data_IF_571524936866
#
_entry.id   IF_571524936866
#
_cell.length_a   1.000
_cell.length_b   1.000
_cell.length_c   1.000
_cell.angle_alpha   90.00
_cell.angle_beta   90.00
_cell.angle_gamma   90.00
#
_symmetry.space_group_name_H-M   'P 1'
#
loop_
_entity.id
_entity.type
_entity.pdbx_description
1 polymer ?
#
# COMPACT_ATOMS: atom_id res chain seq x y z
N UNK A 1 28.13 13.19 -14.60
CA UNK A 1 26.99 13.34 -14.92
C UNK A 1 26.03 12.53 -15.45
N UNK A 2 26.94 10.92 -15.68
CA UNK A 2 25.92 9.81 -15.89
C UNK A 2 25.50 9.25 -14.03
N UNK A 3 26.30 9.13 -13.32
CA UNK A 3 25.98 8.63 -12.00
C UNK A 3 24.62 9.26 -11.86
N UNK A 4 24.58 11.27 -11.55
CA UNK A 4 23.44 11.71 -11.58
C UNK A 4 22.27 11.25 -11.90
N UNK A 5 22.25 11.35 -13.53
CA UNK A 5 20.84 10.79 -14.12
C UNK A 5 20.89 9.79 -13.88
N UNK A 6 21.77 8.53 -13.74
CA UNK A 6 20.93 7.12 -13.03
C UNK A 6 20.35 7.29 -11.91
N UNK A 7 21.24 8.19 -10.59
CA UNK A 7 20.20 8.56 -9.47
C UNK A 7 18.66 9.49 -9.67
N UNK A 8 18.80 10.17 -10.53
CA UNK A 8 17.58 10.89 -10.92
C UNK A 8 16.54 9.83 -11.63
N UNK A 9 16.77 8.91 -12.16
CA UNK A 9 16.30 7.68 -13.61
C UNK A 9 15.59 6.79 -12.42
N UNK A 10 16.38 6.54 -10.99
CA UNK A 10 15.73 5.54 -10.29
C UNK A 10 14.58 6.39 -9.26
N UNK A 11 14.96 7.42 -9.18
CA UNK A 11 13.99 8.33 -8.42
C UNK A 11 13.10 8.31 -8.97
N UNK A 12 12.55 8.58 -10.40
CA UNK A 12 11.40 8.89 -11.37
C UNK A 12 11.12 7.99 -11.31
N UNK A 13 11.72 6.24 -11.35
CA UNK A 13 10.99 5.13 -10.94
C UNK A 13 10.58 4.58 -10.77
N UNK A 14 10.31 5.00 -9.12
CA UNK A 14 9.70 4.65 -8.01
C UNK A 14 8.14 5.49 -8.14
N UNK A 15 8.56 6.38 -8.58
CA UNK A 15 6.67 7.48 -8.12
C UNK A 15 5.61 7.02 -8.95
N UNK A 16 5.80 6.51 -10.17
CA UNK A 16 4.58 6.19 -10.93
C UNK A 16 3.54 5.18 -10.56
N UNK A 17 4.37 4.27 -9.61
CA UNK A 17 3.77 2.64 -9.18
C UNK A 17 2.97 3.25 -7.32
N UNK A 18 3.74 4.24 -6.60
CA UNK A 18 3.52 4.67 -5.69
C UNK A 18 2.26 5.78 -6.01
N UNK A 19 1.93 6.49 -7.14
CA UNK A 19 0.78 7.45 -7.13
C UNK A 19 -0.53 5.86 -7.48
N UNK A 20 0.16 5.39 -8.39
CA UNK A 20 -0.79 4.25 -9.11
C UNK A 20 -1.57 3.54 -8.28
N UNK A 21 -0.79 3.18 -6.88
CA UNK A 21 -1.54 2.44 -5.93
C UNK A 21 -2.12 3.54 -4.90
N UNK A 22 -2.01 4.56 -4.64
CA UNK A 22 -2.57 5.44 -4.26
C UNK A 22 -3.90 6.25 -4.69
N UNK A 23 -4.36 6.11 -5.89
CA UNK A 23 -5.66 6.33 -6.59
C UNK A 23 -5.99 5.37 -6.14
N UNK A 24 -6.09 3.88 -6.41
CA UNK A 24 -6.43 2.30 -6.04
C UNK A 24 -7.09 2.44 -4.85
N UNK A 25 -6.00 2.83 -4.06
CA UNK A 25 -6.18 2.96 -2.48
C UNK A 25 -7.75 3.86 -1.88
N UNK A 26 -7.34 5.07 -2.33
CA UNK A 26 -8.94 6.22 -2.71
C UNK A 26 -10.12 6.01 -3.31
N UNK A 27 -9.55 5.32 -4.62
CA UNK A 27 -10.91 4.56 -5.19
C UNK A 27 -11.56 3.58 -4.62
N UNK A 28 -11.01 2.54 -3.98
CA UNK A 28 -11.54 1.55 -3.36
C UNK A 28 -12.06 2.19 -2.18
N UNK A 29 -11.57 3.05 -1.68
CA UNK A 29 -11.83 3.35 0.03
C UNK A 29 -12.94 3.78 0.15
N UNK A 30 -13.59 5.05 -0.73
CA UNK A 30 -14.72 5.63 -0.89
C UNK A 30 -15.89 4.56 -1.18
N UNK A 31 -15.71 3.75 -2.01
CA UNK A 31 -16.37 2.99 -3.03
C UNK A 31 -16.98 2.06 -1.97
N UNK A 32 -15.80 1.07 -0.57
CA UNK A 32 -16.08 0.44 0.01
C UNK A 32 -16.77 1.08 1.67
N UNK A 33 -17.20 2.10 1.80
CA UNK A 33 -17.46 2.54 2.70
C UNK A 33 -19.05 2.53 2.25
N UNK A 34 -19.66 3.31 0.56
CA UNK A 34 -20.81 3.16 0.50
C UNK A 34 -21.06 2.12 0.27
N UNK A 35 -20.53 0.91 -0.04
CA UNK A 35 -20.94 -0.74 -0.13
C UNK A 35 -20.90 -1.28 1.38
N UNK A 36 -20.31 -0.80 1.97
CA UNK A 36 -20.38 -1.08 3.62
C UNK A 36 -22.11 -1.09 4.07
N UNK A 37 -22.01 0.94 3.71
CA UNK A 37 -23.47 1.54 4.54
C UNK A 37 -25.00 0.61 3.68
N UNK A 38 -24.75 0.24 2.30
CA UNK A 38 -25.50 0.03 1.14
C UNK A 38 -26.00 -1.99 1.62
N UNK A 39 -24.99 -2.13 2.26
CA UNK A 39 -25.05 -3.85 2.57
C UNK A 39 -25.17 -4.09 4.29
N UNK A 40 -25.26 -3.04 5.15
CA UNK A 40 -25.78 -2.75 6.57
C UNK A 40 -27.14 -2.58 6.23
N UNK A 41 -27.83 -1.69 5.36
CA UNK A 41 -28.91 -1.60 5.11
C UNK A 41 -29.93 -2.81 4.82
N UNK A 42 -29.58 -3.44 4.34
CA UNK A 42 -30.35 -4.34 3.30
C UNK A 42 -29.95 -6.04 4.16
N UNK A 43 -28.81 -6.17 4.51
CA UNK A 43 -28.33 -7.24 5.63
C UNK A 43 -28.78 -7.28 7.46
N UNK A 44 -28.19 -6.57 7.34
CA UNK A 44 -28.17 -5.90 9.31
C UNK A 44 -29.41 -5.18 9.53
N UNK A 45 -30.36 -4.49 8.82
CA UNK A 45 -31.37 -3.77 8.88
C UNK A 45 -32.59 -4.43 8.58
N UNK A 46 -32.67 -5.27 7.18
CA UNK A 46 -33.31 -6.28 6.61
C UNK A 46 -34.37 -5.34 6.30
N UNK A 47 -33.74 -4.21 5.68
CA UNK A 47 -34.90 -3.29 4.62
C UNK A 47 -34.91 -3.63 3.41
N UNK A 48 -35.94 -3.45 2.46
CA UNK A 48 -36.28 -3.51 1.24
C UNK A 48 -34.95 -2.88 0.22
N UNK A 49 -35.19 -3.34 -0.77
CA UNK A 49 -33.98 -3.06 -1.92
C UNK A 49 -34.04 -1.11 -2.51
N UNK A 50 -35.43 -1.42 -2.20
CA UNK A 50 -35.99 0.34 -2.71
C UNK A 50 -36.17 1.40 -1.70
N UNK A 51 -36.03 0.97 -0.19
CA UNK A 51 -35.71 2.08 1.00
C UNK A 51 -34.38 1.84 0.69
N UNK A 52 -32.79 1.11 0.48
CA UNK A 52 -31.85 1.10 0.37
C UNK A 52 -31.36 2.30 -0.67
N UNK A 53 -32.18 2.13 -1.91
CA UNK A 53 -32.07 2.92 -2.95
C UNK A 53 -31.94 4.16 -2.87
N UNK A 54 -32.63 4.78 -1.40
CA UNK A 54 -33.09 6.47 -1.44
C UNK A 54 -31.36 7.19 -0.92
N UNK A 55 -30.72 6.07 -0.86
CA UNK A 55 -29.31 6.30 0.06
C UNK A 55 -28.68 7.11 -1.66
N UNK A 56 -28.76 6.47 -2.76
CA UNK A 56 -28.22 6.78 -3.96
C UNK A 56 -29.11 7.74 -4.86
N UNK A 57 -30.15 7.64 -4.86
CA UNK A 57 -30.98 8.83 -5.62
C UNK A 57 -31.43 9.81 -4.61
N UNK A 58 -32.14 9.92 -3.67
CA UNK A 58 -32.53 11.21 -2.81
C UNK A 58 -31.57 11.18 -1.97
N UNK A 59 -30.70 11.41 -1.44
CA UNK A 59 -29.77 11.14 -0.40
C UNK A 59 -29.76 12.46 0.96
N UNK A 60 -30.77 13.32 0.61
CA UNK A 60 -30.91 14.84 1.22
C UNK A 60 -32.56 14.07 1.72
N UNK A 61 -33.11 13.39 1.35
CA UNK A 61 -34.28 12.96 2.12
C UNK A 61 -33.56 12.64 3.84
N UNK A 62 -34.95 13.19 4.34
CA UNK A 62 -35.33 12.71 6.11
C UNK A 62 -34.75 10.87 6.15
N UNK A 63 -35.63 10.26 5.65
CA UNK A 63 -35.25 8.89 5.46
C UNK A 63 -34.07 8.39 5.20
N UNK A 64 -33.44 9.02 4.10
CA UNK A 64 -32.07 8.65 3.36
C UNK A 64 -30.97 9.03 4.77
N UNK A 65 -31.67 10.65 5.53
CA UNK A 65 -30.78 10.75 6.93
C UNK A 65 -30.65 9.96 7.87
N UNK A 66 -32.50 9.16 8.14
CA UNK A 66 -32.20 8.33 9.39
C UNK A 66 -31.47 6.79 9.45
N UNK A 67 -31.99 6.27 8.10
CA UNK A 67 -31.34 5.07 8.05
C UNK A 67 -29.50 5.67 7.90
N UNK A 68 -29.19 6.51 7.29
CA UNK A 68 -27.44 6.21 7.43
C UNK A 68 -26.91 6.72 9.69
N UNK A 69 -27.74 7.51 10.32
CA UNK A 69 -27.96 7.16 11.59
C UNK A 69 -27.62 6.29 11.82
N UNK A 70 -28.73 4.94 11.45
CA UNK A 70 -28.72 3.71 11.96
C UNK A 70 -27.66 2.84 11.60
N UNK A 71 -27.49 2.94 10.26
CA UNK A 71 -26.23 2.54 9.23
C UNK A 71 -24.54 2.33 10.39
N UNK A 72 -24.17 3.64 10.32
CA UNK A 72 -23.11 4.64 10.71
C UNK A 72 -22.65 3.64 11.72
N UNK A 73 -23.05 3.62 12.89
CA UNK A 73 -22.12 3.28 14.31
C UNK A 73 -22.01 1.56 13.80
N UNK A 74 -22.44 0.65 12.89
CA UNK A 74 -22.60 -0.68 12.42
C UNK A 74 -21.17 -0.61 11.60
N UNK A 75 -21.25 0.54 10.78
CA UNK A 75 -20.54 0.39 9.56
C UNK A 75 -18.71 1.26 10.39
N UNK A 76 -18.82 1.70 11.17
CA UNK A 76 -18.30 2.37 11.58
C UNK A 76 -17.17 1.17 12.44
N UNK A 77 -18.07 0.65 13.13
CA UNK A 77 -17.33 -0.65 13.96
C UNK A 77 -16.64 -0.96 13.16
N UNK A 78 -17.08 -1.55 12.30
CA UNK A 78 -16.75 -2.63 11.27
C UNK A 78 -14.83 -1.79 10.43
N UNK A 79 -15.21 -0.29 9.82
CA UNK A 79 -14.29 0.16 9.84
C UNK A 79 -13.00 0.29 10.68
N UNK A 80 -13.56 0.20 12.38
CA UNK A 80 -12.53 0.31 13.26
C UNK A 80 -11.92 -0.87 13.21
N UNK A 81 -12.78 -1.98 13.29
CA UNK A 81 -11.34 -3.30 13.14
C UNK A 81 -10.97 -3.26 11.75
N UNK A 82 -11.07 -3.09 10.99
CA UNK A 82 -10.33 -2.64 9.53
C UNK A 82 -8.96 -2.37 10.02
N UNK A 83 -9.18 -0.75 10.59
CA UNK A 83 -7.84 0.09 11.14
C UNK A 83 -7.48 -0.43 12.12
N UNK A 84 -7.74 -1.27 12.72
CA UNK A 84 -6.94 -1.99 13.69
C UNK A 84 -6.12 -3.45 12.82
N UNK A 85 -6.54 -3.83 11.93
CA UNK A 85 -5.77 -4.69 11.06
C UNK A 85 -5.18 -4.19 10.31
N UNK A 86 -5.22 -3.24 9.98
CA UNK A 86 -4.38 -2.09 8.83
C UNK A 86 -3.05 -1.69 9.88
N UNK A 87 -3.07 -1.53 10.80
CA UNK A 87 -2.50 -0.48 11.54
C UNK A 87 -1.27 -1.34 12.94
N UNK A 88 -1.88 -2.42 13.29
CA UNK A 88 -1.71 -3.43 14.39
C UNK A 88 -0.57 -3.79 14.04
N UNK A 89 -0.87 -4.89 13.14
CA UNK A 89 -0.20 -5.95 12.95
C UNK A 89 1.02 -5.39 11.86
N UNK A 90 0.76 -4.54 10.78
CA UNK A 90 1.87 -4.17 10.17
C UNK A 90 2.62 -3.56 11.22
N UNK A 91 2.56 -2.60 11.77
CA UNK A 91 3.81 -2.45 13.03
C UNK A 91 4.42 -2.87 14.00
N UNK A 92 3.62 -3.77 14.19
CA UNK A 92 4.76 -5.19 14.75
C UNK A 92 5.27 -5.49 13.75
N UNK A 93 5.17 -5.72 12.56
CA UNK A 93 5.82 -6.58 11.75
C UNK A 93 7.41 -5.42 10.79
N UNK A 94 6.52 -4.40 10.68
CA UNK A 94 7.83 -2.63 10.41
C UNK A 94 9.11 -3.07 11.69
N UNK A 95 8.74 -3.34 12.50
CA UNK A 95 9.87 -3.42 13.22
C UNK A 95 11.40 -4.34 13.02
N UNK A 96 10.43 -5.83 12.33
CA UNK A 96 11.74 -6.50 12.15
C UNK A 96 11.97 -6.53 10.95
N UNK A 97 11.01 -6.05 9.78
CA UNK A 97 11.14 -5.84 8.31
C UNK A 97 11.78 -4.37 8.28
N UNK A 98 12.16 -3.56 8.98
CA UNK A 98 13.22 -2.74 8.73
C UNK A 98 14.53 -2.98 8.83
N UNK A 99 14.97 -3.82 9.59
CA UNK A 99 16.61 -4.46 9.82
C UNK A 99 16.54 -5.39 8.54
N UNK A 100 15.66 -6.18 8.18
CA UNK A 100 15.81 -6.92 7.55
C UNK A 100 15.83 -6.79 5.92
N UNK A 101 14.81 -5.54 5.56
CA UNK A 101 14.99 -5.06 4.57
C UNK A 101 16.50 -3.77 4.12
N UNK A 102 17.51 -4.08 4.74
CA UNK A 102 18.36 -3.80 5.07
C UNK A 102 19.56 -4.51 4.47
N UNK A 103 19.87 -5.66 5.08
CA UNK A 103 20.28 -6.72 4.67
C UNK A 103 19.82 -7.25 3.43
N UNK A 104 18.76 -7.90 3.11
CA UNK A 104 18.54 -8.47 2.28
C UNK A 104 17.67 -7.62 0.62
N UNK A 105 17.88 -5.92 0.77
CA UNK A 105 16.97 -5.26 0.25
C UNK A 105 15.72 -4.82 0.30
N UNK A 106 15.77 -3.26 -0.76
CA UNK A 106 14.53 -3.07 -0.36
C UNK A 106 13.54 -3.38 -1.84
N UNK A 107 13.91 -3.85 -2.56
CA UNK A 107 12.85 -4.19 -3.77
C UNK A 107 12.38 -5.18 -3.11
N UNK A 108 12.22 -6.24 -2.47
CA UNK A 108 11.47 -7.45 -2.06
C UNK A 108 10.31 -7.03 -0.78
N UNK A 109 11.06 -6.02 0.31
CA UNK A 109 9.55 -5.01 0.98
C UNK A 109 8.84 -4.56 0.22
N UNK A 110 9.23 -3.91 -0.88
CA UNK A 110 8.08 -2.79 -1.90
C UNK A 110 7.66 -4.22 -2.49
N UNK A 111 7.86 -4.85 -3.21
CA UNK A 111 7.06 -5.97 -3.62
C UNK A 111 6.20 -6.86 -3.05
N UNK A 112 6.40 -7.18 -1.27
CA UNK A 112 5.22 -8.07 -0.05
C UNK A 112 4.01 -7.32 -0.40
N UNK A 113 4.05 -5.46 -0.53
CA UNK A 113 3.61 -4.48 0.22
C UNK A 113 2.43 -4.63 -1.08
N UNK A 114 2.97 -4.42 -2.35
CA UNK A 114 2.12 -4.74 -3.56
C UNK A 114 1.30 -5.48 -3.95
N UNK A 115 2.21 -7.00 -3.79
CA UNK A 115 1.24 -8.02 -3.55
C UNK A 115 0.01 -8.10 -2.86
N UNK A 116 0.39 -7.76 -1.42
CA UNK A 116 -0.45 -7.39 -0.26
C UNK A 116 -1.82 -6.95 -0.83
N UNK A 117 -1.48 -5.59 -1.70
CA UNK A 117 -2.69 -5.13 -1.61
C UNK A 117 -3.49 -5.74 -2.88
N UNK A 118 -2.61 -5.63 -3.82
CA UNK A 118 -3.33 -6.94 -4.68
C UNK A 118 -3.80 -7.96 -4.59
N UNK A 119 -3.82 -8.75 -3.70
CA UNK A 119 -4.89 -9.96 -3.64
C UNK A 119 -5.88 -9.25 -2.33
N UNK A 120 -5.86 -8.43 -1.63
CA UNK A 120 -6.81 -7.62 -1.05
C UNK A 120 -8.43 -6.99 -1.91
N UNK A 121 -7.38 -6.18 -3.11
CA UNK A 121 -8.52 -6.16 -3.96
C UNK A 121 -9.28 -7.32 -5.07
N UNK A 122 -8.04 -8.40 -5.12
CA UNK A 122 -8.49 -9.50 -5.89
C UNK A 122 -10.08 -9.97 -4.96
N UNK A 123 -9.67 -10.36 -3.68
CA UNK A 123 -10.51 -10.59 -2.91
C UNK A 123 -11.79 -9.75 -2.49
N UNK A 124 -11.42 -8.42 -2.23
CA UNK A 124 -12.66 -7.67 -2.32
C UNK A 124 -13.86 -7.78 -3.74
N UNK A 125 -13.19 -8.15 -4.51
CA UNK A 125 -13.60 -7.65 -6.09
C UNK A 125 -14.60 -9.20 -6.20
N UNK A 126 -14.15 -10.38 -5.73
CA UNK A 126 -14.92 -11.53 -5.71
C UNK A 126 -15.74 -11.27 -4.95
N UNK A 127 -15.62 -10.76 -3.56
CA UNK A 127 -16.65 -10.80 -2.29
C UNK A 127 -17.99 -9.43 -2.63
N UNK A 128 -17.77 -8.61 -3.41
CA UNK A 128 -18.82 -7.31 -3.70
C UNK A 128 -19.82 -8.06 -4.60
N UNK A 129 -19.87 -9.08 -5.16
CA UNK A 129 -20.51 -9.70 -6.15
C UNK A 129 -21.58 -10.60 -5.25
N UNK A 130 -21.00 -11.21 -3.94
CA UNK A 130 -21.89 -11.70 -3.13
C UNK A 130 -22.67 -11.33 -2.18
N UNK A 131 -23.89 -11.54 -1.45
CA UNK A 131 -24.94 -11.23 -0.67
C UNK A 131 -24.07 -11.06 0.70
N UNK A 132 -22.91 -10.56 1.11
CA UNK A 132 -22.30 -11.30 2.53
C UNK A 132 -22.67 -10.33 3.58
N UNK A 133 -22.87 -10.96 4.95
CA UNK A 133 -22.39 -10.04 6.29
C UNK A 133 -21.25 -9.12 5.63
N UNK A 134 -21.73 -7.78 6.07
CA UNK A 134 -20.63 -6.55 6.11
C UNK A 134 -19.35 -6.98 6.85
N UNK A 135 -19.43 -7.76 8.00
CA UNK A 135 -18.27 -7.94 8.92
C UNK A 135 -17.43 -8.72 7.92
N UNK A 136 -17.59 -10.06 7.13
CA UNK A 136 -16.67 -10.98 6.30
C UNK A 136 -15.62 -10.43 5.69
N UNK A 137 -16.01 -9.19 5.16
CA UNK A 137 -15.05 -7.75 4.54
C UNK A 137 -14.04 -7.69 5.21
N UNK A 138 -14.15 -7.96 6.54
CA UNK A 138 -12.31 -7.89 7.02
C UNK A 138 -11.29 -9.08 6.94
N UNK A 139 -12.12 -10.16 6.60
CA UNK A 139 -11.07 -11.00 5.99
C UNK A 139 -10.52 -10.63 4.77
N UNK A 140 -10.64 -10.16 3.66
CA UNK A 140 -9.91 -9.29 2.17
C UNK A 140 -8.91 -8.95 3.01
N UNK A 141 -8.74 -8.42 4.26
CA UNK A 141 -7.36 -7.71 4.63
C UNK A 141 -6.51 -8.34 5.76
N UNK A 142 -6.49 -9.43 5.59
CA UNK A 142 -5.95 -10.14 5.96
C UNK A 142 -4.09 -10.36 5.37
N UNK A 143 -4.19 -10.32 3.84
CA UNK A 143 -3.20 -10.20 3.44
C UNK A 143 -2.07 -8.68 3.62
N UNK A 144 -3.00 -7.79 3.84
CA UNK A 144 -3.17 -6.38 4.53
C UNK A 144 -2.20 -6.69 5.47
N UNK A 145 -2.72 -7.58 6.54
CA UNK A 145 -2.09 -7.35 7.96
C UNK A 145 -0.87 -8.10 7.79
N UNK A 146 -0.59 -9.21 7.00
CA UNK A 146 0.34 -10.76 7.06
C UNK A 146 1.79 -10.34 6.60
N UNK A 147 1.58 -9.04 5.36
CA UNK A 147 2.57 -8.42 4.11
C UNK A 147 3.16 -7.09 4.78
N UNK A 148 2.16 -5.86 5.57
CA UNK A 148 2.69 -4.66 5.63
C UNK A 148 1.80 -3.73 5.46
N UNK A 149 1.10 -4.10 4.41
CA UNK A 149 0.06 -3.38 3.19
C UNK A 149 0.95 -2.02 3.04
N UNK A 150 -0.10 -0.64 3.32
CA UNK A 150 0.25 0.50 2.45
C UNK A 150 1.40 0.95 3.54
N UNK A 151 2.03 0.73 4.57
CA UNK A 151 2.33 0.89 5.85
C UNK A 151 4.18 0.61 5.58
N UNK A 152 3.90 -0.67 5.36
CA UNK A 152 5.57 -1.18 4.59
C UNK A 152 5.54 -0.58 3.53
N UNK A 153 4.97 -0.44 2.23
CA UNK A 153 5.46 0.12 0.97
C UNK A 153 5.98 1.55 1.29
N UNK A 154 5.00 2.56 2.13
CA UNK A 154 5.53 3.92 2.67
C UNK A 154 7.15 3.36 2.89
N UNK A 155 7.36 2.97 4.07
CA UNK A 155 8.39 2.37 4.82
C UNK A 155 9.28 2.37 3.50
N UNK A 156 9.79 1.08 2.72
CA UNK A 156 10.02 1.17 2.01
C UNK A 156 10.53 1.54 0.67
N UNK A 157 9.67 2.79 0.26
CA UNK A 157 9.46 3.97 -0.44
C UNK A 157 10.51 5.21 -0.39
N UNK A 158 9.70 5.63 1.23
CA UNK A 158 10.69 6.82 1.67
C UNK A 158 12.39 6.51 2.21
N UNK A 159 12.53 5.12 2.75
CA UNK A 159 13.54 4.37 3.00
C UNK A 159 14.60 4.21 1.02
N UNK A 160 14.04 3.95 0.28
CA UNK A 160 14.57 4.02 -1.11
C UNK A 160 14.89 5.02 -1.86
N UNK A 161 14.26 6.18 -1.58
CA UNK A 161 14.45 7.49 -1.84
C UNK A 161 15.65 8.19 -1.42
N UNK A 162 15.40 8.10 0.70
CA UNK A 162 16.52 8.59 1.13
C UNK A 162 17.95 8.00 0.00
N UNK A 163 18.24 6.57 0.12
CA UNK A 163 19.80 6.07 -0.09
C UNK A 163 20.12 6.42 -1.31
N UNK A 164 19.41 7.37 -2.23
CA UNK A 164 19.46 7.93 -3.79
C UNK A 164 19.93 9.08 -3.68
N UNK A 165 19.29 9.74 -2.68
CA UNK A 165 18.86 11.60 -2.75
C UNK A 165 20.51 11.75 -1.93
N UNK A 166 20.91 13.09 -2.60
CA UNK A 166 21.51 13.64 -1.35
C UNK A 166 21.57 14.91 -0.32
N UNK A 167 21.83 14.47 0.73
CA UNK A 167 21.01 15.51 1.68
C UNK A 167 20.57 16.78 1.77
N UNK A 168 21.17 17.61 0.60
CA UNK A 168 21.00 19.02 0.18
C UNK A 168 19.36 19.14 -0.74
N UNK A 169 19.33 18.10 -1.58
CA UNK A 169 18.23 18.35 -2.25
C UNK A 169 16.83 17.06 -1.70
N UNK A 170 17.11 16.48 -0.64
CA UNK A 170 15.91 15.56 0.44
C UNK A 170 15.35 16.33 0.50
N UNK A 171 14.83 16.91 1.08
CA UNK A 171 13.74 18.09 1.48
C UNK A 171 12.72 18.52 0.10
N UNK A 172 13.67 19.15 -0.76
CA UNK A 172 12.40 18.80 -1.75
C UNK A 172 12.19 18.13 -2.57
N UNK A 173 12.76 16.77 -2.72
CA UNK A 173 12.13 15.50 -3.17
C UNK A 173 10.90 14.90 -2.30
N UNK A 174 11.39 14.66 -0.81
CA UNK A 174 10.25 15.05 -0.11
C UNK A 174 9.25 15.16 -0.14
N UNK A 175 8.88 16.70 -0.41
CA UNK A 175 8.06 17.56 -0.18
C UNK A 175 7.43 17.42 -1.82
N UNK A 176 8.32 17.19 -2.96
CA UNK A 176 7.46 16.20 -4.18
C UNK A 176 6.73 15.33 -4.48
N UNK A 177 7.04 14.23 -3.38
CA UNK A 177 6.65 13.24 -3.01
C UNK A 177 5.38 13.15 -2.62
N UNK A 178 5.34 13.83 -1.32
CA UNK A 178 3.95 14.10 -0.60
C UNK A 178 2.95 15.06 -1.43
N UNK A 179 3.26 15.81 -2.36
CA UNK A 179 2.34 16.23 -3.43
C UNK A 179 1.89 15.17 -4.29
N UNK A 180 2.80 14.47 -4.99
CA UNK A 180 2.24 13.57 -5.52
C UNK A 180 1.18 12.47 -4.77
N UNK A 181 1.39 12.51 -3.72
CA UNK A 181 0.72 11.25 -3.12
C UNK A 181 -0.58 11.82 -2.35
N UNK A 182 -0.71 13.41 -2.36
CA UNK A 182 -2.11 14.03 -2.00
C UNK A 182 -2.66 14.37 -3.13
N UNK A 183 -2.39 13.97 -4.48
CA UNK A 183 -2.75 14.00 -6.09
C UNK A 183 -3.10 12.77 -6.50
N UNK A 184 -2.21 12.11 -5.94
CA UNK A 184 -2.88 10.73 -6.45
C UNK A 184 -4.39 10.40 -5.46
N UNK A 185 -4.41 11.03 -4.10
CA UNK A 185 -5.05 10.41 -3.12
C UNK A 185 -6.99 11.47 -4.24
N UNK A 186 -6.79 12.43 -4.15
CA UNK A 186 -7.33 13.29 -4.83
C UNK A 186 -7.92 12.77 -6.06
N UNK A 187 -7.58 12.85 -7.39
CA UNK A 187 -7.58 11.56 -8.49
C UNK A 187 -8.70 10.71 -8.01
N UNK A 188 -8.09 9.39 -7.11
CA UNK A 188 -8.86 8.24 -6.65
C UNK A 188 -10.20 8.85 -6.24
N UNK A 189 -9.98 9.84 -5.43
CA UNK A 189 -11.76 9.92 -4.78
C UNK A 189 -12.56 10.41 -6.07
N UNK A 190 -11.73 11.32 -6.97
CA UNK A 190 -12.84 11.45 -8.13
C UNK A 190 -13.07 10.49 -9.08
N UNK A 191 -12.22 9.69 -9.24
CA UNK A 191 -12.42 8.75 -9.90
C UNK A 191 -13.70 7.71 -9.65
N UNK A 192 -13.00 7.59 -8.15
CA UNK A 192 -14.16 5.97 -7.37
C UNK A 192 -15.56 6.34 -7.74
N UNK A 193 -16.31 7.80 -7.04
CA UNK A 193 -17.63 8.19 -7.40
C UNK A 193 -17.59 8.52 -8.96
N UNK A 194 -16.94 8.24 -9.95
CA UNK A 194 -17.21 8.64 -11.36
C UNK A 194 -17.80 6.87 -11.84
N UNK A 195 -17.10 5.93 -11.91
CA UNK A 195 -16.71 4.68 -11.97
C UNK A 195 -18.02 4.07 -11.15
N UNK A 196 -17.94 4.39 -9.83
CA UNK A 196 -19.11 4.02 -9.13
C UNK A 196 -20.62 3.89 -9.65
N UNK A 197 -20.71 5.60 -10.44
CA UNK A 197 -22.04 5.54 -11.09
C UNK A 197 -22.39 5.18 -12.22
N UNK A 198 -21.58 4.77 -12.76
CA UNK A 198 -21.94 4.17 -14.00
C UNK A 198 -21.23 2.41 -14.36
N UNK A 199 -21.03 1.76 -13.52
CA UNK A 199 -20.75 0.56 -13.47
C UNK A 199 -20.68 -0.08 -12.56
N UNK A 200 -20.73 0.55 -10.89
CA UNK A 200 -21.68 -0.25 -10.22
C UNK A 200 -19.85 -0.55 -9.31
N UNK A 201 -20.16 -1.28 -7.94
CA UNK A 201 -19.16 -1.59 -7.31
C UNK A 201 -18.09 -2.84 -7.58
N UNK A 202 -18.77 -3.46 -7.93
CA UNK A 202 -17.51 -4.91 -8.96
C UNK A 202 -16.71 -4.39 -9.79
N UNK A 203 -16.88 -2.79 -10.26
CA UNK A 203 -16.31 -2.36 -12.01
C UNK A 203 -14.99 -1.73 -10.86
N UNK A 204 -15.47 -0.80 -9.93
CA UNK A 204 -14.50 -0.31 -9.44
C UNK A 204 -13.66 -1.32 -8.83
N UNK A 205 -13.67 -2.23 -8.10
CA UNK A 205 -13.16 -3.15 -6.84
C UNK A 205 -11.96 -3.74 -8.29
N UNK A 206 -12.82 -3.88 -9.45
CA UNK A 206 -11.84 -4.58 -10.83
C UNK A 206 -10.95 -3.67 -11.34
N UNK A 207 -11.11 -2.52 -11.39
CA UNK A 207 -10.14 -1.65 -12.03
C UNK A 207 -9.07 -1.48 -10.96
N UNK A 208 -8.99 -1.21 -9.32
CA UNK A 208 -8.32 -0.96 -8.42
C UNK A 208 -7.60 -2.17 -8.45
N UNK A 209 -8.15 -3.30 -8.97
CA UNK A 209 -7.24 -4.83 -9.37
C UNK A 209 -6.04 -5.17 -10.29
N UNK A 210 -6.76 -4.25 -11.31
CA UNK A 210 -5.69 -4.07 -12.51
C UNK A 210 -4.60 -2.90 -12.23
N UNK A 211 -5.19 -1.71 -11.90
CA UNK A 211 -4.12 -0.54 -11.40
C UNK A 211 -3.31 -1.03 -10.58
N UNK A 212 -3.34 -2.00 -9.60
CA UNK A 212 -2.37 -2.40 -8.51
C UNK A 212 -1.72 -3.43 -9.13
N UNK A 213 -2.17 -4.82 -9.83
CA UNK A 213 -1.41 -5.82 -11.08
C UNK A 213 -0.60 -4.96 -11.82
N UNK A 214 -0.80 -3.76 -12.58
CA UNK A 214 0.01 -2.86 -13.14
C UNK A 214 1.24 -2.49 -12.54
N UNK A 215 0.90 -2.16 -11.42
CA UNK A 215 2.11 -1.23 -10.48
C UNK A 215 2.96 -2.35 -9.74
N UNK A 216 2.43 -3.56 -9.59
CA UNK A 216 3.17 -4.76 -8.96
C UNK A 216 4.35 -4.98 -10.35
N UNK A 217 3.68 -5.43 -11.44
CA UNK A 217 3.97 -5.90 -12.56
C UNK A 217 5.12 -4.79 -12.78
N UNK A 218 5.25 -3.71 -12.92
CA UNK A 218 6.19 -2.51 -13.43
C UNK A 218 7.18 -2.24 -11.97
N UNK A 219 6.87 -2.46 -10.62
CA UNK A 219 8.13 -3.07 -9.89
C UNK A 219 9.09 -3.82 -10.19
N UNK A 220 8.35 -5.16 -10.25
CA UNK A 220 9.04 -6.09 -10.80
C UNK A 220 10.13 -5.73 -12.14
N UNK A 221 9.20 -5.28 -12.72
CA UNK A 221 10.40 -5.54 -13.96
C UNK A 221 11.29 -3.87 -14.60
N UNK A 222 11.09 -2.60 -13.85
CA UNK A 222 11.28 -1.76 -13.82
C UNK A 222 12.19 -0.82 -13.00
N UNK A 223 11.68 -1.73 -11.74
CA UNK A 223 12.81 -0.68 -10.54
C UNK A 223 14.19 -1.85 -9.95
N UNK A 224 15.20 -1.52 -10.13
CA UNK A 224 16.35 -2.29 -9.48
C UNK A 224 16.90 -1.86 -8.42
N UNK A 225 16.99 -3.16 -7.74
CA UNK A 225 18.03 -3.38 -6.13
C UNK A 225 18.98 -2.14 -5.66
N UNK A 226 18.28 -1.88 -4.91
CA UNK A 226 19.68 -1.20 -3.88
C UNK A 226 20.58 -1.07 -3.39
N UNK A 227 20.39 -2.23 -2.35
CA UNK A 227 21.46 -3.10 -2.20
C UNK A 227 22.10 -4.31 -3.06
N UNK A 228 23.30 -3.63 -3.80
CA UNK A 228 24.24 -4.37 -3.71
C UNK A 228 24.61 -5.49 -2.50
N UNK A 229 24.40 -6.40 -2.97
CA UNK A 229 25.00 -7.41 -1.86
C UNK A 229 26.47 -7.19 -1.77
N UNK A 230 27.26 -6.58 -0.56
CA UNK A 230 28.56 -6.08 -0.20
C UNK A 230 29.00 -7.76 -0.20
N UNK A 231 28.01 -8.97 -0.36
CA UNK A 231 28.87 -10.61 0.13
C UNK A 231 29.45 -11.07 -1.33
N UNK A 232 29.54 -10.05 -2.64
CA UNK A 232 30.51 -10.46 -3.13
C UNK A 232 31.80 -9.89 -3.67
N UNK A 233 32.07 -8.99 -2.91
CA UNK A 233 33.82 -8.46 -3.13
C UNK A 233 34.47 -8.49 -1.30
N UNK A 234 34.14 -9.27 -0.18
CA UNK A 234 34.63 -10.06 0.08
C UNK A 234 36.11 -10.93 -0.25
N UNK A 235 36.67 -10.20 -1.11
CA UNK A 235 38.07 -10.80 -1.89
C UNK A 235 38.59 -11.86 -0.94
N UNK A 236 38.69 -13.20 -0.45
CA UNK A 236 39.66 -14.17 0.84
C UNK A 236 40.43 -13.41 0.43
N UNK A 237 41.21 -12.35 -0.16
CA UNK A 237 42.24 -12.20 -0.11
C UNK A 237 42.76 -11.07 0.91
N UNK A 238 41.50 -10.29 1.53
CA UNK A 238 41.71 -9.49 2.69
C UNK A 238 41.21 -10.19 3.62
N UNK A 239 40.92 -11.26 3.81
CA UNK A 239 40.62 -11.77 4.94
C UNK A 239 42.11 -12.28 5.11
N UNK A 240 42.68 -12.40 4.05
CA UNK A 240 43.76 -13.52 4.14
C UNK A 240 45.37 -12.23 4.72
N UNK A 241 45.38 -11.17 4.15
CA UNK A 241 45.62 -10.12 4.33
C UNK A 241 45.59 -9.31 6.12
N UNK A 242 44.63 -9.31 6.38
CA UNK A 242 44.13 -9.29 7.80
C UNK A 242 44.99 -9.94 8.88
N UNK A 243 44.93 -11.37 8.50
CA UNK A 243 45.60 -12.58 9.44
C UNK A 243 46.89 -12.52 9.45
N UNK A 244 47.49 -12.36 8.14
CA UNK A 244 49.08 -11.64 8.02
C UNK A 244 49.53 -10.80 8.84
N UNK A 245 48.84 -9.61 8.57
CA UNK A 245 49.14 -8.47 9.46
C UNK A 245 49.67 -8.44 10.80
N UNK A 246 48.22 -9.36 11.55
CA UNK A 246 48.09 -9.61 12.78
C UNK A 246 48.84 -10.94 13.18
N UNK A 247 49.77 -11.45 12.53
CA UNK A 247 50.62 -12.85 12.75
C UNK A 247 52.07 -12.23 12.58
N UNK A 248 52.71 -11.04 12.15
CA UNK A 248 53.86 -9.96 12.00
C UNK A 248 53.94 -9.33 13.24
N UNK A 249 53.09 -8.69 13.78
CA UNK A 249 52.76 -7.60 14.46
C UNK A 249 53.08 -8.61 16.14
N UNK A 250 52.56 -9.59 16.14
CA UNK A 250 52.70 -10.84 17.32
C UNK A 250 54.41 -10.86 17.38
N UNK A 251 55.13 -11.49 16.38
CA UNK A 251 56.46 -11.65 16.25
C UNK A 251 57.53 -10.70 16.56
N UNK A 252 56.94 -9.11 16.62
CA UNK A 252 57.96 -8.22 16.81
C UNK A 252 57.77 -7.59 18.01
N UNK A 253 57.02 -7.81 19.19
CA UNK A 253 56.76 -7.33 20.34
C UNK A 253 57.76 -8.46 21.50
N UNK A 254 58.44 -9.14 21.37
CA UNK A 254 59.07 -9.99 22.23
C UNK A 254 60.75 -9.40 22.11
#
# INVERSE_FOLDING_TARGET
MDRILQKWRRYLLVQPPLILLLISLSMSGTVFTDLLIYRTCLVTLKLNETECLILHNNSTSKEALKINCLAQPYVANILMGKSFIESIIPSFLMLFLGPWSDKYGRKPLMLSGYISVSLTYILLSVMANWDIVPWYFLIAYIPVALFGGLSVLLLASTCYITDIIDDKERAWHFAFLQALISLGLLIGLLSGSAIFGACGYTAVFSVATVLCILATLYILLFVPETVQNQTSRMNISNLISYQEDTSTNVLTQK
#
